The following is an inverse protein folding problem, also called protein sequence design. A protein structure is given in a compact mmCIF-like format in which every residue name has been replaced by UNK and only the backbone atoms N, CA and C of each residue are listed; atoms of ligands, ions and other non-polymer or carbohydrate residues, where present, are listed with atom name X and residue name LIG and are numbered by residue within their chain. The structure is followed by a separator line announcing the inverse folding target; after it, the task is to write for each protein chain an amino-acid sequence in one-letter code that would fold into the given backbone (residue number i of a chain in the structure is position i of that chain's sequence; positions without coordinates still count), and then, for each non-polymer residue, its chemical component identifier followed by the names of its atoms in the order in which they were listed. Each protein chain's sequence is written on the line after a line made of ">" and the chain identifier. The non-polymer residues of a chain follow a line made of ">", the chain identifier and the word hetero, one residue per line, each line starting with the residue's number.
data_IF_499648801528
#
_entry.id   IF_499648801528
#
_cell.length_a   1.000
_cell.length_b   1.000
_cell.length_c   1.000
_cell.angle_alpha   90.00
_cell.angle_beta   90.00
_cell.angle_gamma   90.00
#
_symmetry.space_group_name_H-M   'P 1'
#
loop_
_entity.id
_entity.type
_entity.pdbx_description
1 polymer ?
#
# COMPACT_ATOMS: atom_id res chain seq x y z
N UNK A 1 0.10 46.05 -19.15
CA UNK A 1 -0.50 45.51 -17.62
C UNK A 1 -1.74 44.43 -17.46
N UNK A 2 -2.30 44.06 -18.61
CA UNK A 2 -3.29 42.93 -18.52
C UNK A 2 -3.24 41.92 -18.75
N UNK A 3 -1.61 41.40 -18.76
CA UNK A 3 -1.76 40.22 -19.07
C UNK A 3 -0.53 39.01 -17.90
N UNK A 4 -0.40 39.90 -16.79
CA UNK A 4 0.44 39.44 -15.97
C UNK A 4 -0.21 38.64 -14.54
N UNK A 5 -2.02 39.83 -14.47
CA UNK A 5 -3.07 39.22 -13.47
C UNK A 5 -3.76 37.73 -14.02
N UNK A 6 -3.84 37.73 -15.31
CA UNK A 6 -4.54 37.09 -16.08
C UNK A 6 -3.72 35.22 -15.72
N UNK A 7 -2.33 35.41 -16.01
CA UNK A 7 -1.39 34.54 -15.81
C UNK A 7 -1.35 33.65 -14.12
N UNK A 8 -1.67 34.82 -13.26
CA UNK A 8 -1.48 34.99 -11.69
C UNK A 8 -2.62 33.83 -11.08
N UNK A 9 -3.72 34.15 -11.55
CA UNK A 9 -5.03 33.58 -11.65
C UNK A 9 -5.42 31.90 -11.67
N UNK A 10 -5.15 31.48 -12.85
CA UNK A 10 -4.39 30.70 -13.20
C UNK A 10 -3.77 29.26 -12.55
N UNK A 11 -2.71 29.96 -12.19
CA UNK A 11 -2.06 29.25 -11.24
C UNK A 11 -2.40 28.99 -10.13
N UNK A 12 -3.45 29.79 -9.21
CA UNK A 12 -3.77 29.72 -7.90
C UNK A 12 -5.19 28.17 -7.65
N UNK A 13 -5.53 28.37 -9.21
CA UNK A 13 -6.91 27.57 -9.07
C UNK A 13 -6.20 25.92 -9.53
N UNK A 14 -5.60 25.93 -10.12
CA UNK A 14 -4.50 24.84 -10.50
C UNK A 14 -3.89 24.06 -9.57
N UNK A 15 -3.67 24.98 -8.46
CA UNK A 15 -3.10 24.34 -6.95
C UNK A 15 -3.90 23.80 -6.39
N UNK A 16 -5.22 24.36 -6.05
CA UNK A 16 -6.71 24.39 -5.04
C UNK A 16 -7.00 22.64 -5.41
N UNK A 17 -7.12 22.31 -6.73
CA UNK A 17 -7.52 21.28 -7.05
C UNK A 17 -6.48 19.74 -6.80
N UNK A 18 -5.55 20.03 -6.49
CA UNK A 18 -4.39 19.19 -5.69
C UNK A 18 -4.51 18.69 -4.41
N UNK A 19 -5.38 20.07 -3.77
CA UNK A 19 -5.45 19.53 -1.83
C UNK A 19 -6.50 18.53 -2.02
N UNK A 20 -7.17 18.36 -2.83
CA UNK A 20 -8.59 17.36 -2.14
C UNK A 20 -8.02 16.13 -3.17
N UNK A 21 -7.10 15.95 -2.13
CA UNK A 21 -6.77 14.33 -1.95
C UNK A 21 -7.31 13.30 -1.97
N UNK A 22 -7.49 11.99 -2.25
CA UNK A 22 -8.68 11.07 -1.54
C UNK A 22 -9.03 10.96 -0.64
N UNK A 23 -10.04 11.78 -0.27
CA UNK A 23 -11.33 11.96 0.70
C UNK A 23 -11.75 10.23 0.52
N UNK A 24 -11.26 9.48 1.56
CA UNK A 24 -12.26 8.10 1.55
C UNK A 24 -13.07 7.84 2.55
N UNK A 25 -13.48 7.64 3.10
CA UNK A 25 -15.06 7.21 3.84
C UNK A 25 -14.80 8.42 4.88
N UNK A 26 -16.13 9.50 5.08
CA UNK A 26 -16.28 9.94 6.54
C UNK A 26 -16.73 9.26 7.51
N UNK A 27 -16.57 9.94 8.78
CA UNK A 27 -17.37 9.51 9.74
C UNK A 27 -18.59 10.27 9.62
N UNK A 28 -19.74 9.26 9.69
CA UNK A 28 -20.81 9.56 9.55
C UNK A 28 -21.74 9.56 8.47
N UNK A 29 -21.01 9.13 7.28
CA UNK A 29 -21.40 9.04 5.94
C UNK A 29 -22.32 7.20 6.23
N UNK A 30 -23.11 7.40 5.65
CA UNK A 30 -23.84 5.78 5.49
C UNK A 30 -23.77 5.22 4.07
N UNK A 31 -22.64 4.24 4.97
CA UNK A 31 -22.11 3.09 3.62
C UNK A 31 -23.31 2.22 3.52
N UNK A 32 -23.57 2.21 2.19
CA UNK A 32 -24.41 0.99 1.95
C UNK A 32 -24.04 -0.05 1.76
N UNK A 33 -24.91 -1.44 2.40
CA UNK A 33 -24.35 -2.20 2.01
C UNK A 33 -23.71 -3.23 0.75
N UNK A 34 -22.74 -4.28 0.68
CA UNK A 34 -22.19 -4.12 -0.58
C UNK A 34 -23.67 -5.23 -1.22
N UNK A 35 -23.80 -5.16 -2.97
CA UNK A 35 -25.02 -5.62 -3.22
C UNK A 35 -24.51 -7.35 -2.93
N UNK A 36 -25.86 -7.95 -2.54
CA UNK A 36 -26.15 -9.60 -2.35
C UNK A 36 -25.10 -10.25 -3.21
N UNK A 37 -25.28 -9.51 -4.57
CA UNK A 37 -24.34 -10.39 -5.68
C UNK A 37 -22.88 -10.68 -5.33
N UNK A 38 -22.43 -9.75 -4.67
CA UNK A 38 -21.59 -9.81 -3.86
C UNK A 38 -20.83 -11.23 -2.94
N UNK A 39 -21.78 -12.19 -2.49
CA UNK A 39 -21.66 -13.17 -1.75
C UNK A 39 -20.29 -14.07 -2.09
N UNK A 40 -19.27 -13.53 -1.94
CA UNK A 40 -17.86 -14.22 -2.00
C UNK A 40 -17.70 -15.38 -0.70
N UNK A 41 -17.12 -16.11 -0.97
CA UNK A 41 -16.28 -17.35 -0.06
C UNK A 41 -15.38 -16.41 0.61
N UNK A 42 -14.91 -15.96 1.98
CA UNK A 42 -13.82 -15.43 2.48
C UNK A 42 -12.29 -15.96 1.69
N UNK A 43 -11.85 -15.13 1.32
CA UNK A 43 -10.32 -15.46 0.67
C UNK A 43 -9.24 -16.37 2.16
N UNK A 44 -9.08 -17.40 1.71
CA UNK A 44 -8.74 -17.81 2.75
C UNK A 44 -7.16 -18.11 2.51
N UNK A 45 -7.03 -17.66 4.55
CA UNK A 45 -5.52 -17.27 4.91
C UNK A 45 -4.53 -18.58 4.48
N UNK A 46 -3.07 -18.27 3.66
CA UNK A 46 -2.25 -19.30 2.96
C UNK A 46 -0.89 -18.62 3.73
N UNK A 47 0.19 -19.75 3.72
CA UNK A 47 1.18 -19.07 3.89
C UNK A 47 2.10 -18.77 2.74
N UNK A 48 3.02 -17.87 2.87
CA UNK A 48 3.79 -17.70 1.75
C UNK A 48 4.24 -18.32 0.91
N UNK A 49 4.67 -19.71 1.45
CA UNK A 49 4.77 -20.80 0.81
C UNK A 49 3.97 -21.65 -0.06
N UNK A 50 2.55 -21.57 0.58
CA UNK A 50 1.37 -21.97 -0.12
C UNK A 50 1.04 -21.14 -1.35
N UNK A 51 1.18 -19.75 -1.41
CA UNK A 51 0.69 -18.71 -1.95
C UNK A 51 1.62 -19.02 -3.06
N UNK A 52 2.54 -19.04 -2.94
CA UNK A 52 3.85 -19.27 -3.77
C UNK A 52 3.04 -20.21 -5.07
N UNK A 53 2.87 -20.99 -4.43
CA UNK A 53 2.08 -22.23 -5.91
C UNK A 53 0.94 -22.04 -6.03
N UNK A 54 -0.05 -20.63 -5.97
CA UNK A 54 -1.01 -19.94 -6.22
C UNK A 54 -0.63 -18.98 -7.73
N UNK A 55 0.60 -18.68 -8.10
CA UNK A 55 0.75 -17.27 -8.83
C UNK A 55 0.61 -18.03 -10.37
N UNK A 56 0.17 -17.68 -11.14
CA UNK A 56 0.72 -17.63 -12.67
C UNK A 56 1.50 -17.13 -13.17
N UNK A 57 2.69 -17.85 -13.79
CA UNK A 57 3.86 -16.56 -15.11
C UNK A 57 3.67 -16.86 -16.22
N UNK A 58 3.96 -15.57 -17.02
CA UNK A 58 4.33 -15.70 -18.18
C UNK A 58 5.61 -17.17 -18.48
N UNK A 59 5.49 -17.57 -19.86
CA UNK A 59 7.06 -18.57 -20.06
C UNK A 59 8.11 -17.95 -20.02
N UNK A 60 9.02 -18.58 -19.36
CA UNK A 60 10.49 -17.77 -19.34
C UNK A 60 10.63 -17.16 -17.98
N UNK A 61 9.59 -16.89 -17.01
CA UNK A 61 9.93 -15.95 -15.58
C UNK A 61 9.66 -17.01 -14.55
N UNK A 62 10.42 -16.85 -13.79
CA UNK A 62 10.25 -17.37 -12.48
C UNK A 62 10.14 -16.37 -11.21
N UNK A 63 9.65 -16.62 -10.14
CA UNK A 63 9.64 -16.50 -9.05
C UNK A 63 10.24 -16.97 -7.76
N UNK A 64 10.53 -16.35 -6.78
CA UNK A 64 11.23 -16.62 -5.77
C UNK A 64 10.73 -15.96 -4.29
N UNK A 65 10.43 -16.72 -3.21
CA UNK A 65 10.13 -15.91 -2.01
C UNK A 65 10.98 -15.98 -0.96
N UNK A 66 11.89 -14.27 -1.69
CA UNK A 66 12.60 -13.77 -0.64
C UNK A 66 12.57 -13.59 0.65
N UNK A 67 11.41 -13.09 1.37
CA UNK A 67 10.87 -12.24 3.25
C UNK A 67 9.28 -13.10 2.95
N UNK A 68 9.48 -13.15 4.24
CA UNK A 68 7.89 -13.44 4.64
C UNK A 68 8.01 -12.98 6.31
N UNK A 69 7.12 -13.57 7.14
CA UNK A 69 6.40 -12.86 7.75
C UNK A 69 7.75 -14.27 9.21
N UNK A 70 8.34 -13.99 10.26
CA UNK A 70 8.29 -12.71 10.62
C UNK A 70 9.67 -11.25 10.17
N UNK A 71 10.56 -11.57 8.59
CA UNK A 71 10.88 -10.74 8.60
C UNK A 71 10.62 -9.23 8.10
N UNK A 72 9.37 -9.59 7.37
CA UNK A 72 8.52 -8.25 7.22
C UNK A 72 6.83 -8.40 7.45
N UNK A 73 6.35 -7.26 7.87
CA UNK A 73 4.97 -7.42 7.80
C UNK A 73 3.94 -5.92 7.54
N UNK A 74 3.16 -6.13 6.37
CA UNK A 74 2.53 -5.02 5.80
C UNK A 74 3.35 -4.03 5.19
N UNK A 75 4.11 -4.80 3.59
CA UNK A 75 4.80 -4.06 3.04
C UNK A 75 4.14 -3.07 2.36
N UNK A 76 4.34 -1.74 1.91
CA UNK A 76 4.08 -1.28 1.18
C UNK A 76 4.82 -0.45 0.20
N UNK A 77 6.04 -0.49 0.11
CA UNK A 77 6.48 0.08 -0.70
C UNK A 77 8.08 -0.60 -0.33
N UNK A 78 9.20 -1.04 -1.45
CA UNK A 78 10.15 -1.50 -1.16
C UNK A 78 11.86 -1.30 -2.29
N UNK A 79 12.63 -1.05 -1.81
CA UNK A 79 13.81 -0.52 -3.03
C UNK A 79 14.87 -1.30 -2.27
N UNK A 80 15.87 -1.86 -3.61
CA UNK A 80 17.17 -2.57 -2.91
C UNK A 80 18.11 -1.18 -3.16
N UNK A 81 19.50 -1.26 -2.10
CA UNK A 81 20.52 -0.21 -2.46
C UNK A 81 21.55 -0.97 -2.87
N UNK A 82 22.60 0.65 -2.73
CA UNK A 82 23.87 -0.04 -4.18
C UNK A 82 24.88 -1.40 -3.16
N UNK A 83 24.55 -1.52 -1.90
CA UNK A 83 25.20 -3.32 -0.82
C UNK A 83 24.27 -4.58 -1.25
N UNK A 84 23.19 -3.45 -2.30
CA UNK A 84 22.47 -5.20 -2.24
C UNK A 84 21.37 -5.75 -1.40
N UNK A 85 21.18 -4.44 -0.25
CA UNK A 85 20.24 -4.95 1.31
C UNK A 85 18.87 -4.38 0.48
N UNK A 86 17.57 -4.92 0.94
CA UNK A 86 16.54 -4.81 0.82
C UNK A 86 15.51 -3.84 2.03
N UNK A 87 15.48 -2.48 1.34
CA UNK A 87 14.74 -1.79 2.58
C UNK A 87 13.20 -1.83 2.23
N UNK A 88 12.29 -1.59 3.07
CA UNK A 88 10.93 -2.29 3.08
C UNK A 88 9.48 -1.29 4.04
N UNK A 89 9.44 -0.44 3.45
CA UNK A 89 8.07 0.36 4.21
C UNK A 89 7.06 -0.45 4.66
N UNK A 90 7.08 -0.49 5.90
CA UNK A 90 6.03 -1.22 6.55
C UNK A 90 4.66 -0.10 7.35
N UNK A 91 3.54 -0.45 6.76
CA UNK A 91 2.15 0.21 7.05
C UNK A 91 1.26 -0.72 8.22
N UNK A 92 1.87 -1.06 9.26
CA UNK A 92 0.93 -1.95 10.46
C UNK A 92 -0.12 -1.21 10.85
N UNK A 93 -0.32 0.59 10.39
CA UNK A 93 -1.37 0.72 10.98
C UNK A 93 -2.81 1.19 10.56
N UNK A 94 -2.78 0.68 9.78
CA UNK A 94 -3.76 0.99 8.24
C UNK A 94 -4.96 0.13 8.22
N UNK A 95 -6.38 1.00 8.63
CA UNK A 95 -7.38 0.18 8.86
C UNK A 95 -7.25 -1.47 9.50
N UNK A 96 -6.91 -1.39 10.90
CA UNK A 96 -6.69 -2.35 12.13
C UNK A 96 -8.18 -3.38 12.13
N UNK A 97 -9.47 -2.41 11.71
CA UNK A 97 -10.51 -2.13 12.07
C UNK A 97 -11.49 -1.27 10.88
N UNK A 98 -12.86 -2.15 11.13
CA UNK A 98 -13.58 -0.82 10.59
C UNK A 98 -14.05 0.82 10.60
N UNK A 99 -13.57 0.74 11.75
CA UNK A 99 -13.88 2.25 12.61
C UNK A 99 -12.34 3.37 12.29
N UNK A 100 -11.53 2.17 11.73
CA UNK A 100 -9.69 2.98 11.48
C UNK A 100 -9.21 2.64 13.19
N UNK A 101 -9.78 2.24 14.09
CA UNK A 101 -9.08 2.23 15.56
C UNK A 101 -7.84 2.29 15.44
N UNK A 102 -6.62 3.64 16.24
CA UNK A 102 -5.36 3.19 16.42
C UNK A 102 -4.42 4.13 14.95
N UNK A 103 -5.14 4.13 14.00
CA UNK A 103 -4.62 4.62 12.60
C UNK A 103 -3.36 6.07 12.98
N UNK A 104 -3.76 6.67 13.94
CA UNK A 104 -3.13 7.66 14.36
C UNK A 104 -1.55 6.95 15.38
N UNK A 105 -1.29 5.93 15.70
CA UNK A 105 -0.37 5.68 16.32
C UNK A 105 0.85 5.23 15.56
N UNK A 106 1.98 5.42 16.20
CA UNK A 106 3.39 5.64 14.50
C UNK A 106 3.88 3.85 15.33
N UNK A 107 3.40 3.11 14.22
CA UNK A 107 3.70 1.49 14.47
C UNK A 107 4.36 1.16 13.05
N UNK A 108 3.87 2.33 12.29
CA UNK A 108 5.13 1.44 11.16
C UNK A 108 6.46 2.12 10.74
N UNK A 109 7.25 1.09 10.68
CA UNK A 109 8.67 0.78 10.55
C UNK A 109 9.43 0.61 9.08
N UNK A 110 10.38 0.51 9.24
CA UNK A 110 11.65 0.67 8.14
C UNK A 110 12.34 -0.72 8.27
N UNK A 111 12.26 -1.86 7.71
CA UNK A 111 12.82 -3.11 7.32
C UNK A 111 14.05 -2.43 6.29
N UNK A 112 15.44 -3.07 7.18
CA UNK A 112 16.21 -3.24 6.20
C UNK A 112 16.61 -5.25 6.19
N UNK A 113 16.97 -5.79 5.22
CA UNK A 113 17.02 -7.28 5.10
C UNK A 113 18.24 -7.10 4.28
N UNK A 114 18.70 -8.58 4.92
CA UNK A 114 20.36 -8.74 4.38
C UNK A 114 20.55 -10.61 3.80
N UNK A 115 21.05 -10.73 2.64
CA UNK A 115 20.99 -11.93 2.41
C UNK A 115 22.42 -12.30 3.00
N UNK A 116 22.69 -13.34 4.13
CA UNK A 116 23.56 -13.39 4.85
C UNK A 116 24.00 -15.19 4.63
N UNK A 117 23.27 -15.61 3.65
CA UNK A 117 23.32 -16.90 3.00
C UNK A 117 23.64 -17.42 1.46
N UNK A 118 23.28 -16.75 0.66
CA UNK A 118 23.56 -16.74 -0.67
C UNK A 118 23.06 -17.53 -1.17
N UNK A 119 21.54 -17.76 -0.75
CA UNK A 119 20.68 -19.19 -1.36
C UNK A 119 19.50 -18.40 -2.60
#
# INVERSE_FOLDING_TARGET
>A
MRGYVTFTISVVLALSTMTHAQQGDRRGEDQPALPRSFDRPPSPARSAQEELESFTLPPGFKMELVACEPLVEDPVAMCFDASGRLWVVEMRGYMNDIDGSDETRPVGRIVVLIDDDDD
#
